data_IF_304662231887
#
_entry.id   IF_304662231887
#
_cell.length_a   1.000
_cell.length_b   1.000
_cell.length_c   1.000
_cell.angle_alpha   90.00
_cell.angle_beta   90.00
_cell.angle_gamma   90.00
#
_symmetry.space_group_name_H-M   'P 1'
#
loop_
_entity.id
_entity.type
_entity.pdbx_description
1 polymer ?
#
# COMPACT_ATOMS: atom_id res chain seq x y z
N UNK A 1 -4.30 2.80 -13.99
CA UNK A 1 -2.92 2.38 -13.86
C UNK A 1 -2.71 0.99 -15.14
N UNK A 2 -3.11 -0.35 -14.66
CA UNK A 2 -2.65 -1.42 -15.85
C UNK A 2 -3.01 -1.79 -17.42
N UNK A 3 -4.11 -0.90 -17.17
CA UNK A 3 -5.17 -0.68 -18.74
C UNK A 3 -3.95 0.61 -19.45
N UNK A 4 -3.35 0.79 -19.63
CA UNK A 4 -2.09 1.78 -19.61
C UNK A 4 -1.34 1.87 -19.30
N UNK A 5 -0.54 1.47 -18.81
CA UNK A 5 0.87 1.76 -17.79
C UNK A 5 1.76 2.80 -18.39
N UNK A 6 1.79 2.76 -19.50
CA UNK A 6 2.77 3.57 -20.29
C UNK A 6 1.89 5.17 -20.10
N UNK A 7 1.03 5.35 -19.87
CA UNK A 7 0.66 7.06 -19.67
C UNK A 7 0.54 7.52 -18.06
N UNK A 8 1.07 6.51 -17.58
CA UNK A 8 1.09 6.93 -16.20
C UNK A 8 2.62 6.88 -15.67
N UNK A 9 2.96 8.63 -15.48
CA UNK A 9 3.81 8.87 -15.01
C UNK A 9 4.47 8.43 -13.46
N UNK A 10 3.52 8.29 -12.48
CA UNK A 10 3.48 8.01 -11.66
C UNK A 10 1.92 7.41 -10.51
N UNK A 11 2.47 7.16 -9.26
CA UNK A 11 1.14 6.85 -8.26
C UNK A 11 1.57 7.30 -7.05
N UNK A 12 0.36 8.21 -7.17
CA UNK A 12 0.81 8.97 -5.13
C UNK A 12 -1.06 8.12 -4.56
N UNK A 13 -0.68 7.67 -3.55
CA UNK A 13 -1.50 6.98 -2.62
C UNK A 13 -1.57 7.37 -1.20
N UNK A 14 -2.44 7.96 -1.26
CA UNK A 14 -2.51 8.67 0.36
C UNK A 14 -3.70 8.01 1.26
N UNK A 15 -3.50 6.74 2.15
CA UNK A 15 -3.94 5.71 2.50
C UNK A 15 -5.59 5.28 1.54
N UNK A 16 -5.06 4.41 0.84
CA UNK A 16 -5.43 3.70 -0.17
C UNK A 16 -6.63 2.54 0.15
N UNK A 17 -7.14 2.35 -0.41
CA UNK A 17 -8.37 1.05 0.21
C UNK A 17 -6.93 -0.26 0.74
N UNK A 18 -6.79 -0.73 1.75
CA UNK A 18 -5.52 -1.85 2.28
C UNK A 18 -6.20 -2.22 3.36
N UNK A 19 -5.96 -3.73 3.80
CA UNK A 19 -4.64 -3.87 3.40
C UNK A 19 -4.63 -5.16 2.53
N UNK A 20 -3.77 -6.21 1.76
CA UNK A 20 -3.95 -6.90 1.32
C UNK A 20 -4.52 -8.39 1.80
N UNK A 21 -4.67 -9.05 0.60
CA UNK A 21 -5.81 -9.98 1.15
C UNK A 21 -6.95 -10.15 2.12
N UNK A 22 -6.36 -10.09 3.64
CA UNK A 22 -7.95 -9.79 4.53
C UNK A 22 -8.16 -8.41 4.98
N UNK A 23 -9.13 -8.31 5.97
CA UNK A 23 -8.97 -7.16 6.63
C UNK A 23 -8.67 -6.95 7.87
N UNK A 24 -8.47 -5.98 8.82
CA UNK A 24 -7.95 -5.52 9.90
C UNK A 24 -9.58 -5.56 11.02
N UNK A 25 -8.92 -5.89 12.12
CA UNK A 25 -10.12 -4.96 13.04
C UNK A 25 -9.09 -3.99 13.92
N UNK A 26 -9.52 -2.92 13.68
CA UNK A 26 -8.71 -1.27 13.69
C UNK A 26 -8.90 -1.61 15.68
N UNK A 27 -10.09 -1.82 16.09
CA UNK A 27 -10.07 -1.47 17.62
C UNK A 27 -9.10 -2.63 18.44
N UNK A 28 -9.07 -3.73 17.65
CA UNK A 28 -8.12 -5.22 18.58
C UNK A 28 -6.48 -5.32 17.97
N UNK A 29 -6.45 -4.33 17.04
CA UNK A 29 -5.54 -4.56 16.17
C UNK A 29 -4.60 -5.95 15.99
N UNK A 30 -5.66 -6.46 15.14
CA UNK A 30 -5.91 -8.16 14.79
C UNK A 30 -6.80 -7.93 12.98
N UNK A 31 -5.88 -8.57 12.42
CA UNK A 31 -6.27 -9.21 11.54
C UNK A 31 -7.54 -10.25 11.45
N UNK A 32 -8.32 -10.03 10.24
CA UNK A 32 -9.53 -11.12 10.09
C UNK A 32 -9.29 -12.09 9.48
N UNK A 33 -10.35 -13.37 9.36
CA UNK A 33 -10.56 -13.93 8.56
C UNK A 33 -11.70 -13.97 7.07
N UNK A 34 -11.55 -12.13 7.16
CA UNK A 34 -12.49 -11.79 5.72
C UNK A 34 -11.94 -10.77 5.48
N UNK A 35 -12.79 -9.64 4.01
CA UNK A 35 -12.31 -8.59 3.71
C UNK A 35 -10.61 -8.47 3.37
N UNK A 36 -10.12 -7.56 3.13
CA UNK A 36 -9.27 -7.32 2.17
C UNK A 36 -9.29 -6.72 0.79
N UNK A 37 -8.26 -6.81 -0.20
CA UNK A 37 -7.87 -7.29 -1.56
C UNK A 37 -7.62 -8.22 -1.80
N UNK A 38 -8.82 -8.74 -2.73
CA UNK A 38 -8.61 -10.95 -2.63
C UNK A 38 -7.17 -10.67 -3.83
N UNK A 39 -7.29 -9.59 -4.84
CA UNK A 39 -6.01 -9.38 -5.62
C UNK A 39 -4.55 -9.11 -5.11
N UNK A 40 -4.45 -9.28 -3.86
CA UNK A 40 -3.59 -8.37 -3.61
C UNK A 40 -3.74 -6.78 -2.99
N UNK A 41 -3.52 -6.21 -4.29
CA UNK A 41 -3.51 -4.35 -4.08
C UNK A 41 -5.25 -4.21 -5.02
N UNK A 42 -6.16 -5.21 -5.18
CA UNK A 42 -6.96 -5.30 -5.53
C UNK A 42 -8.16 -6.32 -5.24
N UNK A 43 -9.66 -5.70 -5.78
CA UNK A 43 -10.89 -6.68 -5.81
C UNK A 43 -10.91 -7.18 -7.28
N UNK A 44 -10.73 -6.38 -7.47
CA UNK A 44 -10.77 -6.77 -9.49
C UNK A 44 -9.09 -7.46 -10.09
N UNK A 45 -9.16 -8.49 -10.82
CA UNK A 45 -8.42 -9.03 -11.85
C UNK A 45 -7.19 -7.78 -12.22
N UNK A 46 -6.28 -8.42 -12.24
CA UNK A 46 -4.83 -7.17 -11.83
C UNK A 46 -3.50 -8.18 -12.70
N UNK A 47 -2.97 -7.92 -13.97
CA UNK A 47 -1.85 -8.42 -14.28
C UNK A 47 -1.02 -8.87 -13.27
N UNK A 48 -0.70 -10.29 -13.39
CA UNK A 48 0.53 -10.71 -12.79
C UNK A 48 1.41 -11.41 -13.43
N UNK A 49 2.92 -11.63 -13.27
CA UNK A 49 3.68 -12.56 -14.08
C UNK A 49 4.70 -13.10 -12.93
N UNK A 50 4.37 -14.57 -13.17
CA UNK A 50 3.70 -15.05 -13.59
C UNK A 50 2.27 -15.57 -13.83
N UNK A 51 1.10 -15.23 -14.86
CA UNK A 51 -0.01 -15.57 -14.44
C UNK A 51 -1.23 -16.21 -13.46
N UNK A 52 -1.90 -15.04 -13.43
CA UNK A 52 -3.31 -16.24 -12.30
C UNK A 52 -4.33 -16.07 -12.70
N UNK A 53 -5.34 -17.30 -12.63
CA UNK A 53 -6.26 -17.24 -12.95
C UNK A 53 -7.42 -16.93 -12.02
N UNK A 54 -7.22 -17.38 -10.44
CA UNK A 54 -7.97 -16.47 -9.55
C UNK A 54 -7.07 -16.10 -8.55
N UNK A 55 -7.92 -15.15 -7.27
CA UNK A 55 -7.31 -14.93 -6.16
C UNK A 55 -5.84 -15.86 -5.55
N UNK A 56 -6.35 -17.09 -5.21
CA UNK A 56 -6.02 -18.15 -4.51
C UNK A 56 -4.73 -18.62 -5.22
N UNK A 57 -4.26 -18.29 -6.44
CA UNK A 57 -3.07 -18.97 -7.04
C UNK A 57 -1.87 -17.56 -6.83
N UNK A 58 -2.09 -16.68 -6.34
CA UNK A 58 -0.89 -15.82 -5.70
C UNK A 58 -0.33 -16.63 -3.98
N UNK A 59 -1.00 -17.82 -3.94
CA UNK A 59 -0.42 -18.27 -2.51
C UNK A 59 0.49 -17.43 -1.48
N UNK A 60 -0.56 -17.49 -0.08
CA UNK A 60 -0.25 -16.47 1.02
C UNK A 60 0.11 -17.00 1.93
N UNK A 61 0.98 -16.31 2.71
CA UNK A 61 1.57 -16.63 4.38
C UNK A 61 1.19 -15.43 4.88
N UNK A 62 0.67 -15.66 6.33
CA UNK A 62 0.91 -14.22 7.67
C UNK A 62 1.81 -14.54 7.95
N UNK A 63 2.23 -13.38 8.29
CA UNK A 63 3.53 -13.21 9.10
C UNK A 63 3.97 -13.57 10.05
N UNK A 64 4.84 -14.07 10.43
CA UNK A 64 4.86 -15.24 12.32
C UNK A 64 4.84 -14.10 13.14
N UNK A 65 5.45 -12.32 12.94
CA UNK A 65 5.84 -11.61 13.72
C UNK A 65 4.90 -10.39 12.93
N UNK A 66 4.02 -9.15 13.73
CA UNK A 66 3.67 -7.59 13.39
C UNK A 66 5.66 -7.08 12.98
N UNK A 67 5.55 -6.17 12.11
CA UNK A 67 7.10 -5.80 12.32
C UNK A 67 7.25 -4.71 13.31
N UNK A 68 6.23 -4.22 13.66
CA UNK A 68 6.59 -3.05 14.98
C UNK A 68 5.45 -3.15 16.16
N UNK A 69 5.66 -2.15 16.93
CA UNK A 69 4.21 -1.91 18.13
C UNK A 69 2.87 -1.66 17.81
N UNK A 70 1.72 -1.97 18.17
CA UNK A 70 0.77 -1.65 17.20
C UNK A 70 0.64 -1.90 15.89
N UNK A 71 1.56 -2.81 15.17
CA UNK A 71 1.41 -3.02 14.26
C UNK A 71 0.30 -4.56 13.72
N UNK A 72 -0.18 -5.06 12.68
CA UNK A 72 -0.69 -6.22 12.07
C UNK A 72 0.28 -6.87 11.46
N UNK A 73 0.64 -8.16 11.38
CA UNK A 73 1.30 -9.00 10.78
C UNK A 73 0.72 -8.89 9.53
N UNK A 74 1.54 -9.19 8.16
CA UNK A 74 1.34 -8.91 7.11
C UNK A 74 1.01 -10.40 6.14
N UNK A 75 -0.10 -9.86 5.23
CA UNK A 75 -0.26 -11.36 4.48
C UNK A 75 0.40 -11.04 3.54
N UNK A 76 1.62 -12.07 2.83
CA UNK A 76 2.23 -12.22 1.98
C UNK A 76 2.21 -13.07 1.01
N UNK A 77 2.62 -12.76 -0.26
CA UNK A 77 3.01 -14.05 -1.37
C UNK A 77 4.01 -14.75 -0.71
N UNK A 78 3.84 -16.31 -0.98
CA UNK A 78 5.03 -16.98 -0.78
C UNK A 78 5.87 -17.31 -1.75
N UNK A 79 7.52 -17.16 -1.24
CA UNK A 79 8.77 -16.67 -2.71
C UNK A 79 8.31 -17.91 -3.56
N UNK A 80 9.07 -17.61 -4.62
CA UNK A 80 9.02 -16.73 -5.07
C UNK A 80 8.05 -15.38 -5.67
N UNK A 81 7.24 -14.71 -5.55
CA UNK A 81 6.69 -13.93 -5.28
C UNK A 81 6.48 -13.16 -6.96
N UNK A 82 4.70 -13.62 -7.41
CA UNK A 82 4.40 -13.08 -8.75
C UNK A 82 4.49 -11.43 -8.72
N UNK A 83 4.84 -11.01 -9.89
CA UNK A 83 5.09 -9.54 -10.47
C UNK A 83 4.08 -9.09 -10.88
N UNK A 84 3.50 -7.62 -10.44
CA UNK A 84 2.89 -6.81 -10.63
C UNK A 84 3.08 -6.77 -12.49
N UNK A 85 2.89 -7.11 -13.19
CA UNK A 85 3.59 -7.26 -14.85
C UNK A 85 3.81 -5.44 -15.31
N UNK A 86 2.13 -5.06 -15.45
CA UNK A 86 1.92 -3.85 -15.77
C UNK A 86 2.32 -2.20 -14.89
N UNK A 87 2.83 -2.82 -13.70
CA UNK A 87 3.03 -1.53 -12.73
C UNK A 87 4.30 -1.77 -12.23
N UNK A 88 5.42 -2.63 -12.07
CA UNK A 88 7.06 -3.08 -12.00
C UNK A 88 7.11 -1.46 -12.52
N UNK A 89 7.15 -0.85 -13.54
CA UNK A 89 7.76 0.08 -14.02
C UNK A 89 7.29 1.12 -13.14
N UNK A 90 6.52 2.05 -12.55
CA UNK A 90 5.60 2.58 -12.53
C UNK A 90 6.29 3.57 -10.99
N UNK A 91 6.65 4.68 -10.60
CA UNK A 91 7.36 4.60 -9.42
C UNK A 91 5.90 5.00 -8.25
N UNK A 92 5.93 4.46 -6.99
CA UNK A 92 4.54 4.89 -6.23
C UNK A 92 5.23 5.22 -5.18
N UNK A 93 4.53 6.65 -4.74
CA UNK A 93 4.66 7.42 -3.12
C UNK A 93 3.40 6.70 -2.57
N UNK A 94 3.54 6.24 -1.14
CA UNK A 94 2.77 6.09 -0.51
C UNK A 94 2.65 6.20 0.89
N UNK A 95 1.50 7.37 1.44
CA UNK A 95 1.45 8.11 2.47
C UNK A 95 0.41 7.29 3.25
N UNK A 96 0.77 7.59 5.02
CA UNK A 96 -0.03 7.29 5.82
C UNK A 96 0.55 8.33 6.76
N UNK A 97 -0.87 9.21 7.71
CA UNK A 97 -0.53 9.50 8.54
C UNK A 97 -0.63 8.71 10.28
N UNK A 98 0.21 9.43 10.90
CA UNK A 98 0.08 8.43 12.44
C UNK A 98 -1.35 8.77 13.27
N UNK A 99 -1.89 9.70 13.25
CA UNK A 99 -3.67 9.31 13.56
C UNK A 99 -4.49 9.01 12.40
N UNK A 100 -4.47 8.40 11.93
CA UNK A 100 -5.14 7.23 10.98
C UNK A 100 -5.46 5.97 11.49
N UNK A 101 -6.33 5.50 11.16
CA UNK A 101 -6.43 4.40 11.87
C UNK A 101 -5.97 3.34 10.54
N UNK A 102 -5.97 4.20 9.17
CA UNK A 102 -4.70 3.34 9.17
C UNK A 102 -3.40 2.67 8.89
N UNK A 103 -3.01 3.09 10.04
CA UNK A 103 -1.87 3.37 10.85
C UNK A 103 -0.76 2.34 10.48
N UNK A 104 -2.25 1.47 11.40
CA UNK A 104 -1.80 -0.35 11.78
C UNK A 104 -1.48 -1.32 10.95
N UNK A 105 -2.05 -0.44 9.68
CA UNK A 105 -2.15 -2.19 8.63
C UNK A 105 -1.10 -1.38 7.00
N UNK A 106 -1.56 -0.13 6.68
CA UNK A 106 -1.22 -0.09 5.15
C UNK A 106 0.75 -0.08 4.96
N UNK A 107 1.65 -0.02 5.69
CA UNK A 107 2.48 -1.04 5.42
C UNK A 107 2.52 -2.05 4.69
N UNK A 108 1.67 -2.88 5.05
CA UNK A 108 1.49 -4.12 4.75
C UNK A 108 0.99 -4.34 2.72
N UNK A 109 0.31 -2.82 2.50
CA UNK A 109 0.35 -2.96 1.32
C UNK A 109 1.39 -2.37 0.51
N UNK A 110 2.03 -1.60 1.09
CA UNK A 110 3.48 -1.15 0.44
C UNK A 110 4.50 -2.37 0.46
N UNK A 111 4.29 -3.14 1.42
CA UNK A 111 5.21 -4.55 1.31
C UNK A 111 4.79 -5.46 0.18
N UNK A 112 3.75 -5.54 0.22
CA UNK A 112 3.12 -6.08 -1.03
C UNK A 112 3.16 -6.05 -2.41
N UNK A 113 3.30 -4.70 -2.75
CA UNK A 113 3.51 -4.28 -4.27
C UNK A 113 4.97 -3.70 -3.98
N UNK A 114 6.02 -3.68 -3.24
CA UNK A 114 7.56 -4.00 -3.10
C UNK A 114 8.06 -5.09 -3.63
N UNK A 115 7.04 -6.41 -2.73
CA UNK A 115 6.89 -7.86 -2.81
C UNK A 115 7.23 -8.02 -4.18
N UNK A 116 5.98 -7.31 -5.12
CA UNK A 116 5.52 -7.64 -6.80
C UNK A 116 6.09 -6.97 -7.46
N UNK A 117 7.30 -6.17 -7.18
CA UNK A 117 8.30 -5.83 -8.11
C UNK A 117 7.58 -4.48 -8.15
N UNK A 118 6.91 -3.74 -7.61
CA UNK A 118 6.48 -2.07 -7.85
C UNK A 118 7.70 -1.18 -6.86
N UNK A 119 8.46 -0.13 -7.61
CA UNK A 119 9.40 0.57 -6.95
C UNK A 119 7.99 1.57 -5.63
N UNK A 120 8.18 1.06 -4.69
CA UNK A 120 7.08 1.85 -3.71
C UNK A 120 7.60 2.33 -2.58
N UNK A 121 7.82 3.27 -2.41
CA UNK A 121 7.95 4.44 -1.18
C UNK A 121 6.71 4.59 -0.46
N UNK A 122 7.40 4.14 1.11
CA UNK A 122 6.30 4.41 1.89
C UNK A 122 6.52 5.26 3.23
N UNK A 123 5.71 5.98 3.22
CA UNK A 123 6.39 7.42 3.91
C UNK A 123 5.18 7.53 5.49
N UNK A 124 5.60 7.23 6.53
CA UNK A 124 4.73 8.07 7.61
C UNK A 124 5.19 9.21 8.09
N UNK A 125 3.89 10.00 7.39
CA UNK A 125 4.13 11.77 7.33
C UNK A 125 4.96 11.96 8.82
N UNK A 126 5.32 11.43 9.76
CA UNK A 126 5.21 12.43 10.87
C UNK A 126 6.92 11.99 10.68
N UNK A 127 7.32 11.08 9.69
CA UNK A 127 8.83 10.46 9.80
C UNK A 127 9.55 11.83 8.77
N UNK A 128 8.91 12.41 7.80
CA UNK A 128 9.02 13.70 7.38
C UNK A 128 8.89 15.20 7.50
N UNK A 129 8.56 15.06 9.02
CA UNK A 129 7.88 16.47 9.89
C UNK A 129 6.33 17.10 9.30
N UNK A 130 5.42 15.93 8.77
CA UNK A 130 4.25 16.05 8.46
C UNK A 130 3.31 15.41 9.56
N UNK A 131 3.38 16.05 10.81
CA UNK A 131 2.81 15.08 11.82
C UNK A 131 1.04 15.56 11.93
N UNK A 132 0.57 14.85 13.03
CA UNK A 132 -0.71 15.58 13.43
C UNK A 132 -1.71 14.78 12.57
N UNK A 133 -1.97 14.21 11.36
CA UNK A 133 -2.29 13.89 10.47
C UNK A 133 -3.28 12.69 10.43
N UNK A 134 -4.67 12.87 10.61
CA UNK A 134 -5.97 11.81 10.29
C UNK A 134 -5.96 11.47 8.64
N UNK A 135 -6.87 10.36 8.54
CA UNK A 135 -7.03 9.84 7.26
C UNK A 135 -7.61 11.07 6.35
N UNK A 136 -8.61 12.02 6.37
CA UNK A 136 -8.59 12.86 5.62
C UNK A 136 -7.91 14.07 5.30
N UNK A 137 -6.37 13.74 4.88
CA UNK A 137 -5.09 14.50 4.74
C UNK A 137 -5.26 16.01 3.98
N UNK A 138 -5.98 16.37 3.05
CA UNK A 138 -6.24 16.59 1.99
C UNK A 138 -7.69 18.09 3.23
N UNK A 139 -7.81 17.06 4.17
CA UNK A 139 -8.92 18.32 4.51
C UNK A 139 -8.28 18.90 6.25
N UNK A 140 -6.98 18.46 6.64
CA UNK A 140 -6.47 18.77 7.43
C UNK A 140 -5.74 20.46 7.61
N UNK A 141 -5.48 21.09 8.24
CA UNK A 141 -4.89 22.21 8.57
C UNK A 141 -3.50 22.74 8.05
N UNK A 142 -3.11 21.47 7.58
CA UNK A 142 -1.56 21.56 7.13
C UNK A 142 -1.41 20.80 5.89
N UNK A 143 -2.48 20.72 5.22
CA UNK A 143 -3.05 20.02 3.65
C UNK A 143 -2.12 20.70 2.67
N UNK A 144 -1.85 22.17 2.64
CA UNK A 144 -0.86 22.44 1.94
C UNK A 144 0.49 22.39 1.69
N UNK A 145 1.20 22.00 3.14
CA UNK A 145 2.08 21.33 3.19
C UNK A 145 2.82 19.88 2.39
N UNK A 146 1.32 18.96 2.84
CA UNK A 146 1.17 17.99 2.54
C UNK A 146 1.31 17.67 0.78
N UNK A 147 0.55 18.45 0.26
CA UNK A 147 0.60 18.26 -1.29
C UNK A 147 1.84 19.12 -1.72
N UNK A 148 2.15 20.00 -1.04
CA UNK A 148 3.62 20.53 -1.10
C UNK A 148 4.80 19.27 -1.17
N UNK A 149 4.86 18.56 -0.39
CA UNK A 149 5.67 17.79 -0.08
C UNK A 149 5.50 16.65 -1.61
N UNK A 150 4.17 15.88 -1.60
CA UNK A 150 3.70 15.59 -2.61
C UNK A 150 4.19 16.10 -4.18
N UNK A 151 3.72 17.32 -4.33
CA UNK A 151 4.56 17.82 -5.79
C UNK A 151 6.18 17.75 -5.82
N UNK A 152 6.91 17.70 -4.82
CA UNK A 152 7.97 18.22 -4.50
C UNK A 152 8.61 16.65 -5.10
N UNK A 153 7.72 15.78 -4.40
CA UNK A 153 8.39 14.19 -4.41
C UNK A 153 8.15 13.83 -6.12
N UNK A 154 7.03 14.36 -6.73
CA UNK A 154 6.81 14.40 -8.48
C UNK A 154 8.06 15.17 -8.97
N UNK A 155 8.39 15.78 -8.92
CA UNK A 155 9.01 16.81 -9.28
C UNK A 155 10.73 16.04 -8.70
N UNK A 156 10.96 15.64 -8.14
CA UNK A 156 12.42 14.63 -8.62
C UNK A 156 12.40 13.62 -9.35
N UNK A 157 11.32 13.19 -9.52
CA UNK A 157 11.19 11.91 -10.70
C UNK A 157 11.73 12.37 -12.04
N UNK A 158 11.42 13.52 -12.16
CA UNK A 158 12.18 13.84 -13.78
C UNK A 158 11.22 14.21 -14.78
#
# INVERSE_FOLDING_TARGET
>A
AQARPDLVHAIVTVEPAAPPIRGVDTTNVQVLDRGGLRYGISNYPIEYEPPISEPTDLNVVLEEQAQGENLVPCYRQVEPARQLANLTHIPVLFLNGEGSYHRIFDHCLADWLNQAGVQTEYIRMEEVGLSGNGHMMMLEENSKEIADYIIGWLNDLG
#
